data_IF_798075757040
#
_entry.id   IF_798075757040
#
_cell.length_a   1.000
_cell.length_b   1.000
_cell.length_c   1.000
_cell.angle_alpha   90.00
_cell.angle_beta   90.00
_cell.angle_gamma   90.00
#
_symmetry.space_group_name_H-M   'P 1'
#
loop_
_entity.id
_entity.type
_entity.pdbx_description
1 polymer ?
#
# COMPACT_ATOMS: atom_id res chain seq x y z
N UNK A 1 13.40 -7.43 4.42
CA UNK A 1 12.83 -6.89 5.61
C UNK A 1 12.33 -7.81 6.75
N UNK A 2 11.03 -7.70 6.74
CA UNK A 2 10.52 -9.08 7.20
C UNK A 2 10.55 -10.52 7.12
N UNK A 3 10.84 -10.90 5.74
CA UNK A 3 10.71 -12.16 5.16
C UNK A 3 10.04 -12.30 4.40
N UNK A 4 9.11 -11.60 4.58
CA UNK A 4 7.71 -11.93 3.68
C UNK A 4 7.87 -11.36 2.02
N UNK A 5 6.74 -12.34 1.13
CA UNK A 5 6.65 -11.79 -0.10
C UNK A 5 5.42 -11.42 -0.39
N UNK A 6 5.19 -10.56 -1.54
CA UNK A 6 4.13 -9.58 -2.21
C UNK A 6 2.64 -10.78 -2.07
N UNK A 7 2.98 -12.03 -2.86
CA UNK A 7 1.67 -13.29 -2.68
C UNK A 7 1.36 -13.70 -1.40
N UNK A 8 2.43 -13.02 -0.43
CA UNK A 8 1.33 -13.44 0.98
C UNK A 8 0.59 -12.26 1.46
N UNK A 9 0.88 -11.35 0.75
CA UNK A 9 -0.47 -10.14 1.36
C UNK A 9 -2.42 -10.63 0.79
N UNK A 10 -2.47 -10.86 1.73
CA UNK A 10 -4.34 -11.31 1.14
C UNK A 10 -5.10 -9.97 1.14
N UNK A 11 -4.68 -8.51 1.87
CA UNK A 11 -5.85 -7.70 2.02
C UNK A 11 -4.67 -6.57 1.67
N UNK A 12 -5.12 -5.48 0.89
CA UNK A 12 -4.45 -3.89 1.19
C UNK A 12 -5.93 -3.24 1.51
N UNK A 13 -5.67 -2.79 2.45
CA UNK A 13 -6.35 -1.62 3.10
C UNK A 13 -5.72 -0.25 2.50
N UNK A 14 -6.61 0.57 1.76
CA UNK A 14 -5.72 1.81 1.30
C UNK A 14 -6.60 2.78 2.14
N UNK A 15 -6.04 3.54 2.94
CA UNK A 15 -6.81 5.13 3.68
C UNK A 15 -5.87 6.05 3.42
N UNK A 16 -6.67 7.29 3.38
CA UNK A 16 -6.29 8.47 2.87
C UNK A 16 -7.38 9.29 2.26
N UNK A 17 -7.61 10.70 1.80
CA UNK A 17 -8.08 11.63 1.63
C UNK A 17 -8.47 11.45 0.10
N UNK A 18 -7.45 10.66 -0.56
CA UNK A 18 -8.46 10.11 -2.29
C UNK A 18 -9.28 9.30 -1.95
N UNK A 19 -10.40 8.73 -1.35
CA UNK A 19 -11.45 8.54 -1.72
C UNK A 19 -11.57 7.38 -2.24
N UNK A 20 -12.86 7.19 -3.15
CA UNK A 20 -13.62 6.46 -3.94
C UNK A 20 -13.00 6.68 -5.35
N UNK A 21 -12.07 7.80 -5.50
CA UNK A 21 -11.37 8.42 -6.50
C UNK A 21 -9.61 7.74 -6.87
N UNK A 22 -8.98 7.04 -6.06
CA UNK A 22 -8.26 6.43 -6.89
C UNK A 22 -8.94 4.85 -7.34
N UNK A 23 -8.33 4.75 -8.96
CA UNK A 23 -8.86 3.57 -9.52
C UNK A 23 -7.44 2.87 -9.37
N UNK A 24 -7.81 1.87 -8.86
CA UNK A 24 -6.90 0.71 -8.61
C UNK A 24 -6.11 0.29 -9.98
N UNK A 25 -6.53 0.41 -11.21
CA UNK A 25 -6.13 -0.40 -12.46
C UNK A 25 -5.35 0.90 -12.80
N UNK A 26 -5.40 1.97 -12.90
CA UNK A 26 -5.02 3.01 -13.12
C UNK A 26 -3.13 3.04 -12.28
N UNK A 27 -3.71 2.86 -10.96
CA UNK A 27 -2.54 3.09 -9.84
C UNK A 27 -1.86 2.00 -10.37
N UNK A 28 -2.01 0.69 -10.65
CA UNK A 28 -1.37 -0.73 -10.30
C UNK A 28 -0.60 -0.20 -12.01
N UNK A 29 -0.60 0.27 -13.22
CA UNK A 29 -0.43 0.65 -14.36
C UNK A 29 0.38 1.89 -14.17
N UNK A 30 0.68 2.55 -13.33
CA UNK A 30 1.47 3.75 -12.86
C UNK A 30 2.49 3.03 -11.79
N UNK A 31 2.70 2.24 -11.49
CA UNK A 31 3.17 1.59 -10.66
C UNK A 31 3.33 2.21 -9.14
N UNK A 32 1.86 2.52 -8.80
CA UNK A 32 2.15 3.24 -7.34
C UNK A 32 2.06 1.89 -6.36
N UNK A 33 1.02 1.13 -7.20
CA UNK A 33 0.50 -0.28 -6.52
C UNK A 33 1.15 -1.44 -6.39
N UNK A 34 1.27 -2.33 -5.86
CA UNK A 34 1.94 -3.47 -6.04
C UNK A 34 0.75 -4.33 -7.29
N UNK A 35 0.97 -5.42 -8.90
CA UNK A 35 0.61 -5.78 -9.46
C UNK A 35 -0.43 -6.89 -8.88
N UNK A 36 -1.55 -6.72 -7.55
CA UNK A 36 -2.20 -8.14 -7.30
C UNK A 36 -3.39 -8.18 -7.89
N UNK A 37 -3.98 -8.63 -7.69
CA UNK A 37 -5.55 -9.34 -7.70
C UNK A 37 -6.03 -7.94 -7.21
N UNK A 38 -6.98 -7.73 -8.14
CA UNK A 38 -7.50 -6.08 -7.71
C UNK A 38 -8.70 -6.56 -6.93
N UNK A 39 -9.34 -6.99 -6.39
CA UNK A 39 -10.22 -7.99 -5.32
C UNK A 39 -9.74 -7.96 -3.87
N UNK A 40 -8.48 -7.82 -3.91
CA UNK A 40 -7.67 -7.75 -2.95
C UNK A 40 -7.64 -6.60 -1.99
N UNK A 41 -7.91 -5.08 -3.23
CA UNK A 41 -7.76 -3.97 -2.67
C UNK A 41 -8.96 -3.09 -1.71
N UNK A 42 -8.96 -2.90 -0.96
CA UNK A 42 -10.17 -2.07 -0.31
C UNK A 42 -9.60 -0.22 0.35
N UNK A 43 -10.72 0.36 0.35
CA UNK A 43 -10.47 1.64 0.27
C UNK A 43 -11.59 2.07 1.09
N UNK A 44 -10.65 2.44 2.97
CA UNK A 44 -11.17 2.91 3.89
C UNK A 44 -11.34 4.07 3.74
N UNK A 45 -11.10 5.19 3.19
CA UNK A 45 -11.78 6.31 3.64
C UNK A 45 -10.32 7.42 4.30
N UNK A 46 -11.38 8.02 4.90
CA UNK A 46 -10.24 8.86 6.10
C UNK A 46 -10.31 8.20 7.35
N UNK A 47 -9.77 7.28 7.79
CA UNK A 47 -9.25 6.09 8.89
C UNK A 47 -8.88 6.77 10.04
N UNK A 48 -8.31 7.83 10.23
CA UNK A 48 -7.55 8.94 11.11
C UNK A 48 -8.75 9.69 11.66
N UNK A 49 -9.70 10.35 10.64
CA UNK A 49 -11.12 10.90 11.33
C UNK A 49 -11.78 10.19 12.27
N UNK A 50 -12.27 8.56 11.22
CA UNK A 50 -12.84 7.34 11.79
C UNK A 50 -12.13 7.08 12.97
N UNK A 51 -10.86 6.39 13.57
CA UNK A 51 -10.45 5.89 14.75
C UNK A 51 -10.58 7.14 15.67
N UNK A 52 -10.50 8.21 15.34
CA UNK A 52 -10.46 9.40 16.49
C UNK A 52 -12.20 9.46 17.19
N UNK A 53 -12.72 9.73 16.01
CA UNK A 53 -14.31 9.14 16.32
C UNK A 53 -14.98 8.09 17.31
N UNK A 54 -13.98 6.68 17.18
CA UNK A 54 -14.22 5.44 17.80
C UNK A 54 -13.62 5.29 19.17
N UNK A 55 -12.13 6.09 19.42
CA UNK A 55 -11.45 6.43 20.45
C UNK A 55 -12.19 7.80 20.89
N UNK A 56 -13.24 8.72 20.34
CA UNK A 56 -14.18 9.81 21.62
C UNK A 56 -14.97 8.57 22.16
N UNK A 57 -16.17 8.12 21.30
CA UNK A 57 -17.22 7.36 21.52
C UNK A 57 -16.87 6.49 22.33
N UNK A 58 -15.87 5.65 22.31
CA UNK A 58 -16.17 4.26 23.46
C UNK A 58 -14.51 4.18 24.02
N UNK A 59 -14.60 4.20 25.28
CA UNK A 59 -13.46 3.61 26.45
C UNK A 59 -12.83 2.64 25.76
N UNK A 60 -13.44 1.18 25.19
CA UNK A 60 -12.62 0.13 24.72
C UNK A 60 -11.76 0.26 23.83
N UNK A 61 -12.47 1.31 22.55
CA UNK A 61 -11.94 1.32 21.62
C UNK A 61 -10.59 2.44 21.67
N UNK A 62 -10.77 3.13 22.33
CA UNK A 62 -9.41 4.17 22.49
C UNK A 62 -8.42 2.82 23.50
N UNK A 63 -8.88 2.15 24.15
CA UNK A 63 -7.51 1.73 25.23
C UNK A 63 -6.77 -0.08 23.97
N UNK A 64 -7.75 -0.07 23.02
CA UNK A 64 -7.27 -1.10 22.18
C UNK A 64 -6.28 -0.04 21.03
N UNK A 65 -6.82 0.50 20.90
CA UNK A 65 -5.89 1.64 19.97
C UNK A 65 -4.63 2.16 21.16
N UNK A 66 -4.61 1.79 22.11
CA UNK A 66 -3.04 2.21 22.78
C UNK A 66 -2.73 0.97 22.72
N UNK A 67 -3.43 0.00 23.17
CA UNK A 67 -2.59 -1.55 23.00
C UNK A 67 -1.69 -2.04 21.60
N UNK A 68 -2.51 -1.44 20.74
CA UNK A 68 -2.06 -1.54 18.90
C UNK A 68 -0.70 -0.52 18.75
N UNK A 69 -0.84 0.34 19.76
CA UNK A 69 0.21 1.34 19.28
C UNK A 69 2.11 0.70 19.92
N UNK A 70 1.55 -0.14 21.01
CA UNK A 70 2.26 -0.70 21.75
C UNK A 70 3.35 -1.82 21.32
N UNK A 71 2.22 -2.49 20.33
CA UNK A 71 2.76 -4.04 19.53
C UNK A 71 3.36 -2.98 18.03
N UNK A 72 3.16 -1.71 17.41
CA UNK A 72 3.76 -1.61 16.82
C UNK A 72 5.38 -1.60 16.27
N UNK A 73 6.36 -2.15 15.43
CA UNK A 73 7.44 -1.69 15.32
C UNK A 73 7.59 -0.89 14.41
N UNK A 74 8.35 0.30 14.17
CA UNK A 74 8.87 1.40 13.59
C UNK A 74 10.13 0.48 12.44
N UNK A 75 10.02 0.71 11.57
CA UNK A 75 11.35 0.34 10.37
C UNK A 75 11.68 1.91 9.96
N UNK A 76 13.13 2.12 9.96
CA UNK A 76 13.52 2.94 9.71
C UNK A 76 13.99 2.75 8.47
N UNK A 77 13.43 3.62 6.93
CA UNK A 77 13.58 3.61 5.76
C UNK A 77 15.11 4.22 4.93
N UNK A 78 15.19 5.43 5.95
CA UNK A 78 16.53 6.43 5.47
C UNK A 78 17.78 5.62 5.92
N UNK A 79 18.20 4.59 6.43
CA UNK A 79 19.27 4.43 6.75
C UNK A 79 19.36 2.72 6.06
N UNK A 80 18.46 2.51 5.34
CA UNK A 80 18.61 1.29 4.71
C UNK A 80 19.58 1.14 3.21
N UNK A 81 20.58 0.24 3.17
CA UNK A 81 21.19 0.81 1.95
C UNK A 81 20.02 0.43 0.50
N UNK A 82 19.80 -0.44 0.24
CA UNK A 82 18.67 -0.54 -0.91
C UNK A 82 17.20 0.27 -0.76
N UNK A 83 16.91 1.02 -0.01
CA UNK A 83 15.87 1.15 -0.29
C UNK A 83 15.81 2.76 -1.13
N UNK A 84 17.15 3.28 -1.35
CA UNK A 84 17.72 4.41 -2.56
C UNK A 84 17.07 3.79 -3.80
N UNK A 85 17.81 2.65 -3.62
CA UNK A 85 17.92 1.30 -5.13
C UNK A 85 16.24 1.45 -5.68
N UNK A 86 15.28 0.98 -4.58
CA UNK A 86 14.44 0.76 -4.86
C UNK A 86 13.12 2.16 -5.42
N UNK A 87 13.79 2.86 -4.88
CA UNK A 87 13.34 3.85 -4.90
C UNK A 87 13.23 4.94 -6.11
N UNK A 88 15.16 4.66 -6.63
CA UNK A 88 15.36 4.99 -7.94
C UNK A 88 14.60 3.71 -9.30
N UNK A 89 14.58 2.71 -8.90
CA UNK A 89 13.58 2.12 -9.79
C UNK A 89 12.30 1.98 -9.81
N UNK A 90 10.95 2.23 -8.99
CA UNK A 90 10.13 2.77 -8.61
C UNK A 90 9.46 4.50 -9.56
N UNK A 91 10.70 5.23 -9.87
CA UNK A 91 10.34 6.57 -10.61
C UNK A 91 10.16 6.04 -11.97
N UNK A 92 10.22 4.68 -12.52
CA UNK A 92 9.81 4.41 -14.19
C UNK A 92 8.64 3.84 -13.94
N UNK A 93 7.87 4.04 -15.12
CA UNK A 93 6.55 3.76 -14.99
C UNK A 93 6.29 2.03 -15.94
N UNK A 94 5.60 0.94 -15.04
CA UNK A 94 5.42 0.89 -14.03
C UNK A 94 6.60 0.85 -12.95
N UNK A 95 7.90 0.15 -13.66
CA UNK A 95 8.99 0.04 -12.83
C UNK A 95 10.10 -0.23 -13.75
N UNK A 96 11.28 -0.23 -13.08
CA UNK A 96 12.38 -0.51 -14.01
C UNK A 96 12.37 -2.02 -14.41
N UNK A 97 11.82 -3.11 -13.50
CA UNK A 97 11.36 -4.72 -13.09
C UNK A 97 9.92 -4.63 -13.87
N UNK A 98 9.76 -5.18 -14.51
CA UNK A 98 8.94 -5.46 -15.74
C UNK A 98 8.34 -7.03 -14.87
N UNK A 99 9.12 -7.75 -14.10
CA UNK A 99 8.28 -8.79 -13.85
C UNK A 99 7.54 -8.94 -12.38
N UNK A 100 7.63 -7.66 -12.15
CA UNK A 100 6.68 -7.10 -10.54
C UNK A 100 5.21 -6.57 -11.35
N UNK A 101 5.28 -6.51 -12.65
CA UNK A 101 3.71 -5.92 -13.03
C UNK A 101 3.38 -7.03 -14.53
N UNK A 102 3.24 -7.99 -14.00
CA UNK A 102 2.76 -9.26 -15.06
C UNK A 102 1.51 -8.70 -15.73
N UNK A 103 0.65 -8.19 -15.11
CA UNK A 103 -0.55 -7.68 -15.44
C UNK A 103 -0.73 -6.55 -16.59
N UNK A 104 0.46 -5.80 -16.00
CA UNK A 104 0.73 -4.39 -17.37
C UNK A 104 1.39 -4.34 -18.32
N UNK A 105 2.74 -5.62 -18.38
CA UNK A 105 3.36 -5.81 -19.58
C UNK A 105 2.27 -6.47 -21.02
N UNK A 106 1.53 -6.88 -20.98
CA UNK A 106 0.91 -6.96 -22.24
C UNK A 106 0.09 -5.97 -22.52
N UNK A 107 -0.56 -4.88 -22.10
CA UNK A 107 -1.32 -4.08 -22.03
C UNK A 107 0.03 -2.86 -22.79
N UNK A 108 1.16 -2.49 -22.01
CA UNK A 108 2.29 -1.51 -22.86
C UNK A 108 2.32 -2.16 -23.95
N UNK A 109 2.50 -3.73 -24.55
CA UNK A 109 3.03 -3.86 -25.71
C UNK A 109 1.87 -3.63 -26.49
N UNK A 110 0.75 -3.89 -25.94
CA UNK A 110 -0.23 -4.18 -27.06
C UNK A 110 -0.34 -2.06 -27.83
N UNK A 111 0.15 -1.25 -27.07
CA UNK A 111 0.05 0.17 -27.46
C UNK A 111 0.96 0.91 -28.38
N UNK A 112 2.70 -0.32 -28.29
CA UNK A 112 3.92 -0.38 -28.97
C UNK A 112 3.42 -0.78 -30.45
#
# INVERSE_FOLDING_TARGET
EVGLTTDMIEKVYIAGGFGNFLDTEKAIILGMLPDLPRERFHFMGNTSIAGAYYCLLSEKMRREAEEISEMMTYIELSVKGNYMDEFMSAMFLPHTDMNLFPTVEPLIRSIR
#
